data_IF_613844873495
#
_entry.id   IF_613844873495
#
_cell.length_a   1.000
_cell.length_b   1.000
_cell.length_c   1.000
_cell.angle_alpha   90.00
_cell.angle_beta   90.00
_cell.angle_gamma   90.00
#
_symmetry.space_group_name_H-M   'P 1'
#
loop_
_entity.id
_entity.type
_entity.pdbx_description
1 polymer ?
#
# COMPACT_ATOMS: atom_id res chain seq x y z
N UNK A 1 26.97 1.08 13.95
CA UNK A 1 27.12 0.15 12.66
C UNK A 1 28.44 -0.76 12.76
N UNK A 2 29.75 -0.25 12.99
CA UNK A 2 31.02 -2.01 13.15
C UNK A 2 30.52 -2.44 14.13
N UNK A 3 30.44 -1.89 15.73
CA UNK A 3 30.49 -2.76 16.68
C UNK A 3 29.26 -4.00 16.32
N UNK A 4 28.07 -3.77 15.94
CA UNK A 4 27.16 -4.84 15.41
C UNK A 4 27.53 -5.99 14.36
N UNK A 5 28.46 -5.26 13.35
CA UNK A 5 29.14 -5.91 12.43
C UNK A 5 30.09 -6.88 12.80
N UNK A 6 30.49 -6.70 14.25
CA UNK A 6 32.09 -6.92 14.29
C UNK A 6 33.18 -6.58 13.66
N UNK A 7 33.03 -5.55 13.35
CA UNK A 7 34.35 -5.05 12.75
C UNK A 7 34.46 -4.00 13.05
N UNK A 8 35.48 -4.27 14.34
CA UNK A 8 36.49 -3.22 14.96
C UNK A 8 37.89 -2.60 14.29
N UNK A 9 38.35 -3.26 13.05
CA UNK A 9 39.26 -3.25 12.16
C UNK A 9 38.36 -1.64 11.45
N UNK A 10 37.32 -1.83 11.19
CA UNK A 10 36.37 -0.46 10.42
C UNK A 10 36.35 0.81 11.12
N UNK A 11 36.48 0.23 12.51
CA UNK A 11 35.97 1.61 13.51
C UNK A 11 37.20 2.51 13.63
N UNK A 12 38.28 1.43 13.75
CA UNK A 12 39.77 1.69 14.13
C UNK A 12 40.23 2.32 12.84
N UNK A 13 39.86 2.29 11.60
CA UNK A 13 40.87 2.90 10.56
C UNK A 13 40.82 4.47 10.10
N UNK A 14 41.76 5.15 10.37
CA UNK A 14 42.00 6.54 10.18
C UNK A 14 41.24 6.98 8.58
N UNK A 15 41.45 6.09 7.70
CA UNK A 15 40.61 6.67 6.30
C UNK A 15 39.20 6.62 6.42
N UNK A 16 38.75 5.51 6.91
CA UNK A 16 37.20 6.13 7.29
C UNK A 16 36.74 6.80 8.42
N UNK A 17 37.57 7.40 9.01
CA UNK A 17 37.25 8.28 10.10
C UNK A 17 36.62 9.67 9.35
N UNK A 18 36.56 9.94 8.11
CA UNK A 18 36.05 11.22 7.39
C UNK A 18 34.74 10.48 6.82
N UNK A 19 33.70 11.43 6.30
CA UNK A 19 32.77 10.99 4.79
C UNK A 19 33.37 10.83 3.52
N UNK A 20 34.19 11.75 3.39
CA UNK A 20 35.09 11.34 2.34
C UNK A 20 35.89 10.38 2.11
N UNK A 21 36.70 10.35 2.77
CA UNK A 21 37.26 8.50 2.90
C UNK A 21 36.72 7.54 3.14
N UNK A 22 35.09 7.42 3.60
CA UNK A 22 34.37 6.45 3.60
C UNK A 22 33.79 6.07 2.54
N UNK A 23 33.58 7.55 1.64
CA UNK A 23 33.19 7.35 0.12
C UNK A 23 34.11 6.89 -0.76
N UNK A 24 35.21 7.26 -0.36
CA UNK A 24 36.41 6.87 -1.32
C UNK A 24 36.84 4.77 -1.27
N UNK A 25 36.23 5.10 -0.29
CA UNK A 25 36.24 3.69 0.22
C UNK A 25 35.08 2.57 0.46
N UNK A 26 33.73 2.95 -0.57
CA UNK A 26 32.86 2.75 -0.13
C UNK A 26 32.67 0.98 -0.47
N UNK A 27 33.00 0.89 -1.40
CA UNK A 27 33.15 -1.19 -1.83
C UNK A 27 33.34 -1.61 -0.65
N UNK A 28 34.40 -1.34 -0.20
CA UNK A 28 35.06 -2.40 1.54
C UNK A 28 34.56 -2.40 2.63
N UNK A 29 33.50 -1.06 2.15
CA UNK A 29 32.78 -1.05 3.69
C UNK A 29 31.16 -1.48 2.88
N UNK A 30 30.39 -1.34 1.65
CA UNK A 30 29.45 -2.43 0.98
C UNK A 30 30.11 -4.08 1.35
N UNK A 31 31.07 -4.38 0.91
CA UNK A 31 31.26 -5.79 1.62
C UNK A 31 31.24 -6.52 2.64
N UNK A 32 31.36 -5.56 3.72
CA UNK A 32 31.27 -5.64 4.98
C UNK A 32 30.35 -5.97 5.51
N UNK A 33 29.55 -4.87 4.70
CA UNK A 33 27.66 -4.95 5.32
C UNK A 33 27.29 -6.12 5.11
N UNK A 34 27.36 -6.26 3.36
CA UNK A 34 26.77 -7.27 2.90
C UNK A 34 26.97 -8.89 3.37
N UNK A 35 28.32 -9.12 3.95
CA UNK A 35 28.40 -10.61 4.61
C UNK A 35 28.30 -10.43 5.81
N UNK A 36 27.79 -9.30 6.54
CA UNK A 36 27.43 -9.44 7.87
C UNK A 36 25.60 -9.44 7.76
N UNK A 37 24.78 -8.93 6.67
CA UNK A 37 23.65 -9.12 6.07
C UNK A 37 22.78 -10.41 5.90
N UNK A 38 23.88 -10.86 5.12
CA UNK A 38 23.98 -12.58 4.47
C UNK A 38 24.09 -13.32 5.72
N UNK A 39 24.24 -13.21 7.11
CA UNK A 39 24.05 -13.92 8.24
C UNK A 39 22.86 -13.80 9.23
N UNK A 40 22.20 -12.69 8.91
CA UNK A 40 21.38 -12.31 10.35
C UNK A 40 19.43 -11.93 9.12
N UNK A 41 18.80 -12.81 10.17
CA UNK A 41 17.29 -12.50 9.08
C UNK A 41 17.20 -11.02 9.00
N UNK A 42 16.61 -10.43 8.27
CA UNK A 42 16.31 -9.66 7.73
C UNK A 42 15.56 -8.16 9.11
N UNK A 43 14.32 -9.05 9.66
CA UNK A 43 13.51 -8.09 10.73
C UNK A 43 14.65 -8.43 11.96
N UNK A 44 15.71 -8.98 12.27
CA UNK A 44 16.33 -9.09 13.42
C UNK A 44 17.23 -8.38 13.17
N UNK A 45 17.96 -7.90 11.94
CA UNK A 45 18.97 -7.26 11.62
C UNK A 45 18.41 -5.90 11.52
N UNK A 46 17.39 -5.73 10.75
CA UNK A 46 17.08 -4.20 11.55
C UNK A 46 16.86 -3.79 12.83
N UNK A 47 15.96 -4.61 13.62
CA UNK A 47 15.98 -4.24 15.09
C UNK A 47 17.21 -4.33 15.86
N UNK A 48 18.08 -4.93 15.66
CA UNK A 48 19.98 -5.04 16.20
C UNK A 48 20.00 -3.74 15.55
N UNK A 49 20.28 -3.26 14.48
CA UNK A 49 20.83 -1.88 13.78
C UNK A 49 19.79 -1.04 14.87
N UNK A 50 18.86 -1.31 14.83
CA UNK A 50 17.79 0.34 15.53
C UNK A 50 18.03 0.13 17.13
N UNK A 51 18.38 -0.71 17.46
CA UNK A 51 18.47 -1.00 19.17
C UNK A 51 19.71 0.04 19.32
N UNK A 52 20.94 -0.13 18.22
CA UNK A 52 21.98 0.90 17.99
C UNK A 52 22.21 2.09 17.51
N UNK A 53 21.06 2.39 17.80
CA UNK A 53 20.82 4.30 16.58
C UNK A 53 21.10 3.97 15.55
N UNK A 54 21.27 2.77 14.91
CA UNK A 54 21.61 2.98 13.52
C UNK A 54 20.21 2.74 12.57
N UNK A 55 20.10 3.74 11.42
CA UNK A 55 18.42 3.56 10.47
C UNK A 55 18.49 2.42 9.92
N UNK A 56 17.57 1.07 10.16
CA UNK A 56 17.48 0.52 8.94
C UNK A 56 15.80 -0.27 9.05
N UNK A 57 15.82 -0.56 7.69
CA UNK A 57 14.84 -1.63 7.47
C UNK A 57 14.67 -2.17 6.69
N UNK A 58 13.91 -3.59 6.23
CA UNK A 58 14.02 -4.46 5.40
C UNK A 58 13.18 -4.18 4.02
N UNK A 59 13.85 -4.40 2.86
CA UNK A 59 13.33 -3.86 1.78
C UNK A 59 11.82 -5.34 1.41
N UNK A 60 10.69 -5.18 1.48
CA UNK A 60 9.75 -5.45 1.40
C UNK A 60 8.82 -5.63 0.27
N UNK A 61 8.44 -7.21 -0.28
CA UNK A 61 7.76 -6.85 -1.26
C UNK A 61 6.28 -6.46 -0.94
N UNK A 62 5.45 -6.15 -1.98
CA UNK A 62 4.33 -5.58 -1.65
C UNK A 62 3.30 -6.25 -1.44
N UNK A 63 3.43 -7.71 -1.78
CA UNK A 63 2.38 -8.85 -1.16
C UNK A 63 2.54 -9.29 0.20
N UNK A 64 4.19 -8.93 1.18
CA UNK A 64 4.46 -8.76 2.40
C UNK A 64 3.98 -8.12 2.81
N UNK A 65 3.56 -7.02 2.54
CA UNK A 65 2.69 -5.57 3.18
C UNK A 65 1.25 -6.10 3.99
N UNK A 66 0.42 -7.36 3.51
CA UNK A 66 -0.78 -6.82 4.09
C UNK A 66 -0.64 -8.13 5.11
N UNK A 67 0.59 -8.83 5.75
CA UNK A 67 1.08 -9.15 6.51
C UNK A 67 1.77 -8.49 7.82
N UNK A 68 1.98 -6.97 7.26
CA UNK A 68 3.25 -6.35 8.28
C UNK A 68 2.90 -6.42 9.36
N UNK A 69 3.55 -6.38 10.67
CA UNK A 69 2.65 -5.93 12.19
C UNK A 69 2.34 -4.85 12.38
N UNK A 70 3.44 -3.69 12.12
CA UNK A 70 2.64 -2.29 12.05
C UNK A 70 2.19 -1.70 11.08
N UNK A 71 1.84 -1.97 9.55
CA UNK A 71 0.63 -1.86 9.47
C UNK A 71 -0.76 -2.29 10.09
N UNK A 72 -1.02 -3.76 10.43
CA UNK A 72 -2.29 -3.99 10.95
C UNK A 72 -2.24 -2.77 12.34
N UNK A 73 -1.14 -2.74 13.01
CA UNK A 73 -1.53 -2.36 14.09
C UNK A 73 -2.06 -0.55 14.49
N UNK A 74 -1.57 -0.02 13.46
CA UNK A 74 -1.94 1.07 12.44
C UNK A 74 -3.37 1.07 12.11
N UNK A 75 -4.02 0.41 12.04
CA UNK A 75 -5.15 0.29 10.99
C UNK A 75 -4.90 0.32 9.67
N UNK A 76 -3.58 0.37 9.23
CA UNK A 76 -3.86 0.55 7.36
C UNK A 76 -4.65 -0.19 6.76
N UNK A 77 -4.90 -1.66 6.88
CA UNK A 77 -5.33 -2.29 6.47
C UNK A 77 -6.81 -2.41 6.92
N UNK A 78 -7.80 -2.50 6.12
CA UNK A 78 -9.43 -2.21 6.62
C UNK A 78 -9.71 -3.63 5.88
N UNK A 79 -10.59 -4.61 6.59
CA UNK A 79 -11.37 -5.56 5.70
C UNK A 79 -12.56 -4.56 5.30
N UNK A 80 -13.07 -5.72 4.33
CA UNK A 80 -14.17 -4.89 3.71
C UNK A 80 -14.13 -6.24 2.47
N UNK A 81 -16.41 -5.91 2.17
CA UNK A 81 -16.20 -7.15 1.81
C UNK A 81 -17.48 -6.71 0.33
N UNK A 82 -16.65 -6.73 -1.14
CA UNK A 82 -17.31 -6.07 -1.92
C UNK A 82 -18.42 -7.20 -2.70
N UNK A 83 -19.31 -6.79 -3.49
CA UNK A 83 -20.23 -7.90 -4.52
C UNK A 83 -19.22 -7.94 -5.24
N UNK A 84 -19.20 -9.48 -5.48
CA UNK A 84 -18.72 -10.26 -6.88
C UNK A 84 -17.26 -10.23 -6.32
N UNK A 85 -16.60 -9.47 -5.79
CA UNK A 85 -14.95 -9.85 -5.11
C UNK A 85 -14.82 -10.86 -3.99
N UNK A 86 -15.81 -10.64 -2.67
CA UNK A 86 -15.75 -11.02 -1.61
C UNK A 86 -14.93 -10.47 -0.97
N UNK A 87 -14.05 -11.03 0.43
CA UNK A 87 -13.44 -10.27 1.37
C UNK A 87 -12.32 -9.56 0.90
N UNK A 88 -11.93 -8.76 1.17
CA UNK A 88 -9.72 -8.48 1.11
C UNK A 88 -10.13 -6.98 1.28
N UNK A 89 -8.39 -6.53 1.52
CA UNK A 89 -8.10 -5.65 2.77
C UNK A 89 -7.96 -4.10 1.50
N UNK A 90 -7.99 -3.08 1.94
CA UNK A 90 -8.38 -2.05 1.68
C UNK A 90 -7.38 -0.91 2.05
N UNK A 91 -6.00 0.15 1.55
CA UNK A 91 -5.38 1.08 2.38
C UNK A 91 -6.35 1.54 2.69
N UNK A 92 -5.88 2.26 4.29
CA UNK A 92 -6.53 3.54 4.87
C UNK A 92 -5.94 4.90 4.42
N UNK A 93 -6.81 5.85 4.31
CA UNK A 93 -5.87 6.90 4.39
C UNK A 93 -4.53 7.52 4.96
N UNK A 94 -3.44 8.06 4.52
CA UNK A 94 -2.18 8.18 4.92
C UNK A 94 -2.46 9.20 5.95
N UNK A 95 -2.91 10.18 6.01
CA UNK A 95 -2.86 10.52 7.05
C UNK A 95 -3.82 10.34 8.10
N UNK A 96 -3.95 10.93 9.51
CA UNK A 96 -4.06 11.42 10.66
C UNK A 96 -4.67 12.34 11.10
N UNK A 97 -5.76 12.38 11.25
CA UNK A 97 -6.41 13.74 11.90
C UNK A 97 -6.32 14.30 13.24
N UNK A 98 -5.94 15.07 13.88
CA UNK A 98 -5.80 15.76 15.46
C UNK A 98 -4.68 14.61 16.04
N UNK A 99 -5.60 14.02 17.59
CA UNK A 99 -4.51 12.93 18.04
C UNK A 99 -4.66 11.51 17.86
N UNK A 100 -5.61 11.47 16.57
CA UNK A 100 -5.97 10.07 16.26
C UNK A 100 -4.41 9.22 15.86
N UNK A 101 -4.59 7.82 16.90
CA UNK A 101 -3.50 6.97 16.09
C UNK A 101 -4.22 6.18 14.83
N UNK A 102 -5.47 6.28 14.58
CA UNK A 102 -6.60 5.79 13.75
C UNK A 102 -6.66 6.19 12.56
N UNK A 103 -6.44 5.58 11.66
CA UNK A 103 -6.85 6.38 9.96
C UNK A 103 -8.61 6.61 10.38
N UNK A 104 -9.21 7.39 9.27
CA UNK A 104 -10.41 7.25 9.02
C UNK A 104 -11.01 5.88 8.79
N UNK A 105 -11.98 5.37 9.22
CA UNK A 105 -12.70 3.97 8.73
C UNK A 105 -13.32 4.56 7.52
N UNK A 106 -13.11 3.37 6.39
CA UNK A 106 -14.03 3.20 5.30
C UNK A 106 -15.47 2.94 5.40
N UNK A 107 -16.09 3.86 5.39
CA UNK A 107 -17.68 3.87 5.79
C UNK A 107 -18.34 3.42 4.31
N UNK A 108 -17.91 3.75 3.23
CA UNK A 108 -18.64 3.04 1.76
C UNK A 108 -17.87 2.38 0.91
N UNK A 109 -17.87 1.48 0.66
CA UNK A 109 -17.19 1.06 -0.52
C UNK A 109 -17.33 1.55 -1.83
N UNK A 110 -16.25 1.40 -3.31
CA UNK A 110 -17.09 2.07 -4.44
C UNK A 110 -18.51 1.31 -4.78
N UNK A 111 -18.69 2.17 -5.64
CA UNK A 111 -20.27 1.85 -5.70
C UNK A 111 -20.37 0.36 -6.83
N UNK A 112 -20.90 0.18 -7.54
CA UNK A 112 -21.41 -1.24 -8.47
C UNK A 112 -22.21 -0.13 -9.52
N UNK A 113 -21.93 -0.74 -10.75
CA UNK A 113 -22.36 0.12 -11.95
C UNK A 113 -24.32 0.23 -11.50
N UNK A 114 -24.93 1.45 -11.78
CA UNK A 114 -25.98 1.37 -11.86
C UNK A 114 -26.74 1.58 -10.22
N UNK A 115 -25.72 1.20 -8.92
CA UNK A 115 -25.81 1.41 -7.84
C UNK A 115 -26.88 2.54 -7.18
N UNK A 116 -26.69 3.32 -7.33
CA UNK A 116 -27.42 4.71 -6.83
C UNK A 116 -28.26 5.43 -7.86
N UNK A 117 -28.51 4.58 -9.27
CA UNK A 117 -29.40 5.35 -10.00
C UNK A 117 -30.88 5.70 -9.30
N UNK A 118 -31.65 4.35 -8.92
CA UNK A 118 -32.93 4.93 -8.10
C UNK A 118 -32.84 5.97 -7.04
N UNK A 119 -31.45 6.42 -6.20
CA UNK A 119 -31.03 7.23 -5.66
C UNK A 119 -31.39 9.10 -6.25
N UNK A 120 -30.72 8.75 -7.21
CA UNK A 120 -30.29 9.82 -7.84
C UNK A 120 -31.44 10.47 -8.57
N UNK A 121 -32.05 9.32 -9.58
CA UNK A 121 -33.00 9.80 -10.22
C UNK A 121 -33.86 10.04 -9.57
N UNK A 122 -34.73 9.19 -9.12
CA UNK A 122 -36.27 9.91 -7.97
C UNK A 122 -36.10 10.35 -7.31
N UNK A 123 -35.14 10.02 -6.32
CA UNK A 123 -34.81 10.94 -5.10
C UNK A 123 -34.63 12.35 -5.03
N UNK A 124 -33.63 12.72 -6.33
CA UNK A 124 -33.36 13.74 -6.06
C UNK A 124 -33.35 14.57 -7.13
N UNK A 125 -33.61 13.96 -8.36
CA UNK A 125 -34.10 14.36 -9.17
C UNK A 125 -35.84 14.64 -10.08
N UNK A 126 -35.92 13.41 -9.10
CA UNK A 126 -37.87 13.54 -9.00
C UNK A 126 -38.47 12.92 -10.36
N UNK A 127 -37.67 11.89 -11.06
CA UNK A 127 -38.62 11.60 -11.94
C UNK A 127 -39.48 9.98 -11.10
N UNK A 128 -40.41 9.90 -12.06
CA UNK A 128 -41.23 8.75 -11.98
C UNK A 128 -40.92 7.46 -12.51
N UNK A 129 -41.10 6.55 -11.67
CA UNK A 129 -40.64 5.25 -11.60
C UNK A 129 -41.12 5.16 -13.31
N UNK A 130 -42.11 5.41 -14.27
CA UNK A 130 -42.27 5.60 -15.72
C UNK A 130 -40.76 6.04 -16.27
N UNK A 131 -40.45 7.62 -15.96
CA UNK A 131 -39.46 7.87 -16.76
C UNK A 131 -38.48 7.37 -16.88
N UNK A 132 -37.82 6.47 -15.56
CA UNK A 132 -36.64 5.62 -15.20
C UNK A 132 -36.99 4.45 -15.52
N UNK A 133 -37.69 4.13 -15.90
CA UNK A 133 -37.83 2.52 -16.71
C UNK A 133 -37.87 2.70 -18.43
N UNK A 134 -38.47 4.44 -18.57
CA UNK A 134 -38.44 4.73 -20.33
C UNK A 134 -36.66 5.19 -20.07
N UNK A 135 -35.87 5.45 -19.77
CA UNK A 135 -34.45 5.29 -19.72
C UNK A 135 -33.42 4.40 -19.69
N UNK A 136 -33.89 3.40 -18.88
CA UNK A 136 -33.22 2.21 -18.91
C UNK A 136 -33.66 1.06 -20.26
N UNK A 137 -35.10 0.72 -20.90
CA UNK A 137 -35.54 0.69 -21.57
C UNK A 137 -34.46 1.11 -22.98
N UNK A 138 -34.50 2.95 -23.15
CA UNK A 138 -33.50 3.30 -24.11
C UNK A 138 -32.14 3.01 -24.09
N UNK A 139 -31.24 1.93 -22.87
CA UNK A 139 -29.90 2.04 -22.68
C UNK A 139 -29.28 3.09 -22.40
N UNK A 140 -29.89 4.29 -21.73
CA UNK A 140 -29.07 5.36 -21.14
C UNK A 140 -28.68 5.15 -19.93
N UNK A 141 -29.51 4.53 -18.91
CA UNK A 141 -28.95 3.93 -17.51
C UNK A 141 -29.14 2.41 -17.69
N UNK A 142 -28.06 1.67 -16.97
CA UNK A 142 -28.30 0.61 -16.68
C UNK A 142 -27.36 -0.11 -15.33
N UNK A 143 -27.36 -1.15 -14.84
CA UNK A 143 -26.88 -1.66 -13.70
C UNK A 143 -25.55 -3.18 -14.24
N UNK A 144 -25.92 -3.50 -15.09
CA UNK A 144 -25.19 -4.87 -15.34
C UNK A 144 -24.28 -4.32 -16.90
N UNK A 145 -23.34 -4.93 -16.92
CA UNK A 145 -21.94 -4.15 -17.79
C UNK A 145 -22.35 -4.75 -18.91
N UNK A 146 -22.65 -4.46 -20.14
CA UNK A 146 -22.88 -4.87 -21.24
C UNK A 146 -21.25 -5.05 -22.06
N UNK A 147 -20.74 -6.05 -22.59
CA UNK A 147 -20.08 -6.54 -23.52
C UNK A 147 -20.07 -5.42 -24.40
N UNK A 148 -19.34 -4.55 -25.20
CA UNK A 148 -19.44 -3.67 -26.80
C UNK A 148 -19.67 -4.38 -27.59
N UNK A 149 -20.88 -4.20 -28.36
CA UNK A 149 -21.14 -5.33 -29.74
C UNK A 149 -19.66 -4.64 -30.69
N UNK A 150 -19.49 -6.34 -31.12
CA UNK A 150 -18.73 -6.23 -31.96
C UNK A 150 -18.94 -5.25 -33.35
N UNK A 151 -17.61 -4.32 -33.46
CA UNK A 151 -17.86 -3.15 -34.95
C UNK A 151 -17.87 -4.25 -35.50
N UNK A 152 -19.62 -4.21 -36.45
CA UNK A 152 -19.42 -4.42 -37.49
C UNK A 152 -18.27 -4.29 -38.41
N UNK A 153 -17.65 -5.05 -38.89
CA UNK A 153 -16.86 -4.80 -40.17
C UNK A 153 -17.59 -4.03 -41.45
N UNK A 154 -17.02 -3.18 -41.64
CA UNK A 154 -17.39 -2.20 -42.98
C UNK A 154 -17.21 -2.61 -44.30
N UNK A 155 -18.25 -3.33 -44.61
CA UNK A 155 -17.64 -4.13 -46.18
C UNK A 155 -17.62 -2.98 -47.47
#
# INVERSE_FOLDING_TARGET
LCAVMHRPDLAADPALATAAGRRAEEDRIEIAIRHWTMTVRPDLAMATLQAHGVPAGPARLPMDLAGDPHLMQVGHWQPAVRPFMGPHLLPAVAYREGRSTMPYTITRLAPTLGQHNAEVLRELLGLSDAEIDELRAAEIIGDTAVSPKPKTAAK
#
